data_IF_808611175296
#
_entry.id   IF_808611175296
#
_cell.length_a   1.000
_cell.length_b   1.000
_cell.length_c   1.000
_cell.angle_alpha   90.00
_cell.angle_beta   90.00
_cell.angle_gamma   90.00
#
_symmetry.space_group_name_H-M   'P 1'
#
loop_
_entity.id
_entity.type
_entity.pdbx_description
1 polymer ?
#
# COMPACT_ATOMS: atom_id res chain seq x y z
N UNK A 1 -39.30 -49.19 13.36
CA UNK A 1 -37.83 -49.35 13.12
C UNK A 1 -37.22 -49.29 11.82
N UNK A 2 -37.83 -49.55 10.45
CA UNK A 2 -37.45 -49.45 9.45
C UNK A 2 -37.37 -47.82 8.96
N UNK A 3 -37.77 -46.75 9.33
CA UNK A 3 -37.70 -45.59 8.55
C UNK A 3 -36.74 -44.67 9.34
N UNK A 4 -36.33 -44.87 10.46
CA UNK A 4 -35.51 -44.00 10.59
C UNK A 4 -33.87 -44.51 10.65
N UNK A 5 -33.78 -45.25 10.25
CA UNK A 5 -32.47 -46.18 9.10
C UNK A 5 -32.26 -45.19 8.08
N UNK A 6 -33.16 -45.04 7.25
CA UNK A 6 -33.06 -44.64 5.53
C UNK A 6 -32.96 -43.22 6.03
N UNK A 7 -33.36 -42.74 6.67
CA UNK A 7 -33.64 -40.85 6.75
C UNK A 7 -31.73 -40.36 7.49
N UNK A 8 -31.39 -41.28 8.32
CA UNK A 8 -29.83 -40.97 8.53
C UNK A 8 -28.90 -41.44 7.40
N UNK A 9 -28.92 -42.50 6.32
CA UNK A 9 -28.25 -42.80 5.31
C UNK A 9 -28.62 -41.76 4.21
N UNK A 10 -30.04 -41.21 4.17
CA UNK A 10 -29.36 -39.86 2.90
C UNK A 10 -29.02 -38.72 3.09
N UNK A 11 -28.85 -38.09 4.78
CA UNK A 11 -28.39 -37.50 5.27
C UNK A 11 -26.83 -37.78 5.58
N UNK A 12 -25.85 -38.63 5.05
CA UNK A 12 -24.72 -39.22 4.92
C UNK A 12 -24.27 -38.71 3.71
N UNK A 13 -24.95 -38.95 2.70
CA UNK A 13 -24.35 -38.57 0.95
C UNK A 13 -24.47 -37.49 1.16
N UNK A 14 -25.30 -36.58 1.28
CA UNK A 14 -25.19 -34.91 1.61
C UNK A 14 -23.93 -34.22 2.09
N UNK A 15 -23.08 -35.08 2.74
CA UNK A 15 -21.77 -34.46 3.11
C UNK A 15 -20.41 -34.58 2.36
N UNK A 16 -21.01 -35.20 1.17
CA UNK A 16 -19.69 -35.49 0.01
C UNK A 16 -19.51 -34.22 -0.37
N UNK A 17 -18.87 -33.32 -0.15
CA UNK A 17 -17.33 -32.87 -0.96
C UNK A 17 -17.58 -31.36 -1.65
N UNK A 18 -17.66 -30.33 -0.57
CA UNK A 18 -16.95 -28.99 -0.97
C UNK A 18 -15.91 -28.86 -1.70
N UNK A 19 -15.83 -29.78 -2.72
CA UNK A 19 -14.32 -30.10 -3.37
C UNK A 19 -13.86 -28.15 -3.83
N UNK A 20 -12.38 -28.01 -3.79
CA UNK A 20 -12.29 -26.62 -3.87
C UNK A 20 -12.23 -26.45 -5.72
N UNK A 21 -12.16 -25.52 -6.03
CA UNK A 21 -12.64 -25.05 -7.35
C UNK A 21 -10.88 -25.52 -7.60
N UNK A 22 -9.87 -25.39 -7.15
CA UNK A 22 -8.56 -25.50 -7.21
C UNK A 22 -7.57 -26.28 -5.89
N UNK A 23 -6.88 -27.54 -6.14
CA UNK A 23 -5.98 -28.40 -5.59
C UNK A 23 -4.68 -27.33 -5.03
N UNK A 24 -3.87 -27.60 -3.75
CA UNK A 24 -2.91 -26.94 -3.63
C UNK A 24 -1.85 -27.43 -4.11
N UNK A 25 -1.73 -27.88 -5.69
CA UNK A 25 -0.35 -27.98 -6.16
C UNK A 25 -0.60 -27.38 -7.53
N UNK A 26 1.06 -26.45 -8.29
CA UNK A 26 1.19 -25.75 -9.35
C UNK A 26 0.11 -25.99 -10.22
N UNK A 27 0.47 -27.57 -10.68
CA UNK A 27 -0.71 -27.60 -12.44
C UNK A 27 -2.14 -26.95 -12.08
N UNK A 28 -2.64 -26.92 -10.43
CA UNK A 28 -4.04 -26.73 -10.46
C UNK A 28 -3.84 -25.09 -10.33
N UNK A 29 -3.00 -24.18 -9.07
CA UNK A 29 -2.83 -23.14 -9.08
C UNK A 29 -2.41 -21.98 -10.43
N UNK A 30 -1.88 -22.32 -11.35
CA UNK A 30 -1.64 -22.17 -12.26
C UNK A 30 -2.96 -21.56 -13.39
N UNK A 31 -3.57 -22.35 -13.79
CA UNK A 31 -4.67 -22.40 -14.58
C UNK A 31 -5.76 -20.96 -14.08
N UNK A 32 -5.53 -20.29 -13.04
CA UNK A 32 -6.22 -19.39 -12.47
C UNK A 32 -6.26 -18.31 -13.40
N UNK A 33 -7.51 -17.56 -14.21
CA UNK A 33 -7.38 -16.89 -14.95
C UNK A 33 -7.07 -15.12 -13.83
N UNK A 34 -6.35 -14.67 -14.71
CA UNK A 34 -6.62 -13.18 -14.30
C UNK A 34 -7.89 -12.49 -14.23
N UNK A 35 -8.69 -12.04 -12.97
CA UNK A 35 -9.49 -11.33 -13.40
C UNK A 35 -9.97 -9.98 -14.26
N UNK A 36 -11.18 -9.91 -15.10
CA UNK A 36 -10.65 -9.04 -15.97
C UNK A 36 -10.95 -7.53 -15.18
N UNK A 37 -11.16 -7.35 -13.84
CA UNK A 37 -11.61 -6.46 -13.31
C UNK A 37 -9.86 -5.63 -12.48
N UNK A 38 -9.05 -6.71 -12.67
CA UNK A 38 -7.58 -6.12 -12.02
C UNK A 38 -6.71 -6.19 -13.22
N UNK A 39 -7.29 -6.84 -14.08
CA UNK A 39 -6.79 -6.26 -15.45
C UNK A 39 -6.95 -5.08 -16.35
N UNK A 40 -7.97 -4.43 -16.30
CA UNK A 40 -8.20 -3.22 -16.46
C UNK A 40 -7.89 -2.15 -15.09
N UNK A 41 -7.59 -2.71 -14.09
CA UNK A 41 -6.87 -1.61 -13.22
C UNK A 41 -5.30 -1.67 -13.34
N UNK A 42 -4.56 -0.86 -14.50
CA UNK A 42 -3.38 -0.84 -14.89
C UNK A 42 -2.09 0.07 -14.75
N UNK A 43 -2.59 1.35 -13.60
CA UNK A 43 -1.03 1.37 -13.21
C UNK A 43 -1.22 1.96 -11.39
N UNK A 44 -0.13 1.94 -11.00
CA UNK A 44 0.21 1.88 -9.88
C UNK A 44 1.53 3.43 -9.42
N UNK A 45 1.05 3.89 -7.77
CA UNK A 45 2.19 5.00 -7.77
C UNK A 45 2.61 4.69 -6.32
N UNK A 46 3.58 4.80 -5.95
CA UNK A 46 4.35 4.80 -4.61
C UNK A 46 5.00 6.09 -4.60
N UNK A 47 4.70 6.76 -3.66
CA UNK A 47 4.91 8.02 -3.18
C UNK A 47 6.30 7.90 -1.75
N UNK A 48 7.20 7.74 -1.96
CA UNK A 48 8.42 7.89 -1.05
C UNK A 48 8.42 9.13 -0.08
N UNK A 49 8.57 9.48 1.05
CA UNK A 49 9.26 10.49 1.40
C UNK A 49 10.53 10.36 1.19
N UNK A 50 11.30 10.80 0.04
CA UNK A 50 12.92 10.77 0.22
C UNK A 50 13.02 11.74 1.19
N UNK A 51 14.05 11.13 2.23
CA UNK A 51 14.47 11.30 3.37
C UNK A 51 15.80 12.22 2.91
N UNK A 52 15.46 13.64 2.85
CA UNK A 52 16.64 14.65 2.36
C UNK A 52 16.93 14.84 3.83
N UNK A 53 18.41 14.60 3.56
CA UNK A 53 19.74 14.72 4.23
C UNK A 53 19.38 16.73 5.42
N UNK A 54 20.15 15.71 6.77
CA UNK A 54 20.51 16.08 7.47
C UNK A 54 20.86 17.91 7.25
N UNK A 55 20.36 19.08 7.54
CA UNK A 55 21.03 20.05 7.38
C UNK A 55 19.82 20.88 6.67
N UNK A 56 18.73 21.62 6.85
CA UNK A 56 18.00 23.07 6.18
C UNK A 56 18.25 24.09 6.08
N UNK A 57 18.66 24.35 5.09
CA UNK A 57 18.83 26.25 4.96
C UNK A 57 17.62 26.09 4.36
N UNK A 58 16.86 27.14 5.12
CA UNK A 58 15.30 27.38 4.57
C UNK A 58 15.49 27.58 3.29
N UNK A 59 14.32 26.65 2.93
CA UNK A 59 13.88 26.37 1.20
C UNK A 59 12.85 27.13 1.03
N UNK A 60 13.58 28.20 0.64
CA UNK A 60 12.66 29.21 -0.42
C UNK A 60 11.93 28.80 -1.38
N UNK A 61 10.51 29.00 -0.42
CA UNK A 61 9.04 28.28 -1.05
C UNK A 61 8.82 29.05 -2.48
N UNK A 62 9.29 29.76 -3.28
CA UNK A 62 9.39 30.23 -4.14
C UNK A 62 10.00 29.38 -5.24
N UNK A 63 11.26 28.77 -5.17
CA UNK A 63 11.69 28.21 -6.21
C UNK A 63 11.23 26.57 -5.62
N UNK A 64 10.17 25.95 -4.59
CA UNK A 64 9.41 24.61 -5.03
C UNK A 64 8.13 24.85 -6.01
N UNK A 65 7.93 26.36 -6.09
CA UNK A 65 6.15 26.49 -6.45
C UNK A 65 7.14 26.52 -8.28
N UNK A 66 7.91 27.06 -8.60
CA UNK A 66 8.15 27.48 -10.10
C UNK A 66 8.74 25.92 -10.42
N UNK A 67 9.55 24.96 -9.78
CA UNK A 67 9.76 23.55 -10.12
C UNK A 67 8.50 22.89 -10.40
N UNK A 68 7.59 22.96 -9.36
CA UNK A 68 6.08 22.81 -9.92
C UNK A 68 5.50 22.75 -10.72
N UNK A 69 5.54 24.01 -11.34
CA UNK A 69 4.33 24.91 -12.26
C UNK A 69 5.72 24.30 -13.54
N UNK A 70 6.48 24.17 -13.77
CA UNK A 70 7.45 23.64 -14.73
C UNK A 70 7.00 22.11 -14.85
N UNK A 71 6.90 21.59 -13.82
CA UNK A 71 6.88 20.38 -14.07
C UNK A 71 5.31 19.77 -14.53
N UNK A 72 4.19 20.31 -14.02
CA UNK A 72 3.02 20.45 -14.53
C UNK A 72 3.19 20.74 -15.94
N UNK A 73 3.76 21.94 -16.63
CA UNK A 73 3.45 22.61 -18.15
C UNK A 73 4.19 21.16 -18.57
N UNK A 74 5.52 20.36 -18.16
CA UNK A 74 5.97 19.49 -18.87
C UNK A 74 4.96 18.56 -19.09
N UNK A 75 4.35 17.61 -17.78
CA UNK A 75 3.35 16.58 -17.86
C UNK A 75 2.23 16.85 -18.87
N UNK A 76 1.80 18.36 -19.21
CA UNK A 76 0.59 18.69 -20.05
C UNK A 76 1.23 18.43 -21.16
N UNK A 77 2.40 19.01 -21.92
CA UNK A 77 2.69 19.02 -22.86
C UNK A 77 3.02 17.28 -23.34
N UNK A 78 3.74 16.32 -22.26
CA UNK A 78 4.17 15.27 -23.18
C UNK A 78 2.87 14.36 -22.51
N UNK A 79 1.59 14.84 -22.29
CA UNK A 79 -0.20 14.37 -22.75
C UNK A 79 -0.29 14.70 -23.92
N UNK A 80 -0.04 16.05 -24.47
CA UNK A 80 -0.56 16.53 -25.80
C UNK A 80 0.58 15.69 -26.49
N UNK A 81 1.87 15.47 -26.83
CA UNK A 81 2.73 14.68 -27.62
C UNK A 81 2.29 13.39 -27.92
N UNK A 82 1.74 12.72 -26.68
CA UNK A 82 1.07 11.30 -26.16
C UNK A 82 -0.30 10.88 -27.02
N UNK A 83 -0.77 12.10 -27.36
CA UNK A 83 -2.14 11.82 -27.83
C UNK A 83 -1.86 11.48 -29.60
N UNK A 84 -0.75 12.16 -30.14
CA UNK A 84 -0.44 12.31 -31.49
C UNK A 84 0.00 11.14 -32.15
N UNK A 85 0.48 10.40 -30.82
CA UNK A 85 1.37 8.82 -30.50
C UNK A 85 0.70 7.79 -31.85
N UNK A 86 -1.03 8.02 -31.65
CA UNK A 86 -1.76 6.68 -31.76
C UNK A 86 -1.28 5.96 -30.25
N UNK A 87 -0.46 5.94 -29.66
CA UNK A 87 -0.32 5.42 -28.56
C UNK A 87 -1.10 6.34 -27.15
N UNK A 88 -2.48 6.70 -27.59
CA UNK A 88 -2.97 7.81 -26.90
C UNK A 88 -4.17 6.89 -26.14
N UNK A 89 -4.65 5.91 -25.88
CA UNK A 89 -5.47 5.02 -24.73
C UNK A 89 -5.36 5.20 -23.28
N UNK A 90 -3.85 4.56 -23.17
CA UNK A 90 -3.20 4.12 -21.98
C UNK A 90 -2.87 4.55 -20.51
N UNK A 91 -3.51 6.15 -20.20
CA UNK A 91 -3.67 6.34 -18.79
C UNK A 91 -4.83 6.86 -18.35
N UNK A 92 -5.64 6.30 -17.89
CA UNK A 92 -7.20 6.32 -17.30
C UNK A 92 -6.81 6.11 -16.14
N UNK A 93 -6.18 5.08 -14.97
CA UNK A 93 -6.91 4.84 -13.95
C UNK A 93 -5.17 4.60 -13.40
N UNK A 94 -5.00 5.03 -11.75
CA UNK A 94 -3.69 4.17 -10.76
C UNK A 94 -4.59 3.69 -10.10
N UNK A 95 -3.52 2.82 -9.01
CA UNK A 95 -3.80 2.03 -8.20
C UNK A 95 -2.75 2.99 -7.37
N UNK A 96 -3.78 2.85 -5.69
CA UNK A 96 -3.15 3.58 -5.20
C UNK A 96 -2.79 2.54 -3.95
N UNK A 97 -1.39 2.55 -3.38
CA UNK A 97 -1.04 1.61 -2.03
C UNK A 97 -0.34 2.68 -1.12
N UNK A 98 -0.82 2.14 0.78
CA UNK A 98 -0.27 2.82 1.27
C UNK A 98 0.25 1.97 2.32
N UNK A 99 1.80 2.62 2.32
CA UNK A 99 2.67 1.95 3.70
C UNK A 99 2.19 2.70 4.86
N UNK A 100 1.54 1.92 5.83
CA UNK A 100 0.83 2.79 7.10
C UNK A 100 1.22 1.59 7.95
N UNK A 101 1.48 1.91 9.68
CA UNK A 101 1.45 1.12 10.48
C UNK A 101 2.25 1.62 11.78
N UNK A 102 3.06 0.32 12.47
CA UNK A 102 3.68 1.22 13.52
C UNK A 102 5.08 2.01 13.17
N UNK A 103 5.39 2.03 12.46
CA UNK A 103 6.61 2.33 12.01
C UNK A 103 6.54 3.84 11.51
N UNK A 104 5.09 4.17 11.34
CA UNK A 104 4.78 5.42 10.76
C UNK A 104 4.64 6.56 11.97
N UNK A 105 4.57 5.85 13.24
CA UNK A 105 4.75 6.73 14.37
C UNK A 105 5.98 7.65 14.89
N UNK A 106 6.92 6.82 14.57
CA UNK A 106 8.43 8.08 14.90
C UNK A 106 8.58 9.08 13.09
N UNK A 107 7.48 8.83 12.43
CA UNK A 107 7.45 9.57 10.94
C UNK A 107 9.19 9.69 10.74
N UNK A 108 10.22 8.81 11.18
CA UNK A 108 11.62 9.10 10.42
C UNK A 108 11.91 7.68 9.66
N UNK A 109 12.91 8.27 8.36
CA UNK A 109 13.09 7.35 7.47
C UNK A 109 11.39 6.42 6.59
N UNK A 110 12.00 5.26 6.60
CA UNK A 110 11.13 4.09 5.99
C UNK A 110 10.41 3.17 7.16
N UNK A 111 9.46 2.24 5.94
CA UNK A 111 9.24 0.90 7.16
C UNK A 111 9.95 0.22 7.59
N UNK A 112 11.41 0.34 7.12
CA UNK A 112 11.99 -0.30 7.54
C UNK A 112 12.88 0.27 8.54
N UNK A 113 12.20 1.38 9.05
CA UNK A 113 12.66 1.79 10.41
C UNK A 113 13.34 0.52 11.66
N UNK A 114 12.65 -0.51 11.99
CA UNK A 114 12.91 -1.38 12.92
C UNK A 114 14.15 -2.30 12.30
N UNK A 115 13.99 -2.53 11.46
CA UNK A 115 15.49 -2.92 10.79
C UNK A 115 17.02 -2.11 10.72
N UNK A 116 16.39 -0.76 10.69
CA UNK A 116 18.00 0.44 10.36
C UNK A 116 18.45 0.09 11.68
N UNK A 117 16.89 0.89 12.51
CA UNK A 117 17.33 1.08 14.24
C UNK A 117 18.04 -0.09 14.83
N UNK A 118 17.54 -1.23 14.75
CA UNK A 118 17.58 -2.33 15.88
C UNK A 118 18.93 -3.51 15.07
N UNK A 119 18.30 -4.01 14.03
CA UNK A 119 19.57 -4.84 13.28
C UNK A 119 20.68 -4.30 12.77
N UNK A 120 20.47 -2.99 12.17
CA UNK A 120 22.07 -2.18 11.68
C UNK A 120 22.18 -1.24 12.33
N UNK A 121 21.86 -1.05 13.60
CA UNK A 121 22.13 0.39 14.35
C UNK A 121 22.89 1.17 13.85
N UNK A 122 21.53 2.12 12.99
CA UNK A 122 22.37 3.16 12.00
C UNK A 122 21.97 3.89 13.16
N UNK A 123 23.53 5.04 12.65
CA UNK A 123 23.70 6.05 14.05
C UNK A 123 22.49 7.38 13.91
N UNK A 124 22.09 7.57 12.80
CA UNK A 124 21.40 8.58 12.66
C UNK A 124 19.70 7.76 13.00
N UNK A 125 19.27 7.16 13.17
CA UNK A 125 18.15 6.06 14.05
C UNK A 125 18.66 6.23 15.77
N UNK A 126 19.31 5.77 15.91
CA UNK A 126 19.84 5.49 17.32
C UNK A 126 19.84 6.88 18.00
N UNK A 127 20.68 8.07 17.10
CA UNK A 127 20.71 9.09 17.72
C UNK A 127 19.74 9.67 17.98
N UNK A 128 18.07 9.84 16.54
CA UNK A 128 17.21 10.27 17.07
C UNK A 128 16.73 9.18 18.12
N UNK A 129 16.40 8.06 18.24
CA UNK A 129 15.13 7.46 19.18
C UNK A 129 16.51 7.69 20.61
N UNK A 130 18.06 8.33 20.93
CA UNK A 130 18.37 8.55 22.16
C UNK A 130 17.58 10.10 22.48
N UNK A 131 17.58 10.34 21.50
CA UNK A 131 17.28 12.12 21.50
C UNK A 131 15.17 12.43 21.89
N UNK A 132 14.70 11.53 21.29
CA UNK A 132 13.22 11.69 21.51
C UNK A 132 12.68 10.97 22.59
N UNK A 133 13.34 9.43 22.88
CA UNK A 133 12.86 8.90 23.87
C UNK A 133 13.38 8.24 24.91
N UNK A 134 12.59 7.59 25.79
CA UNK A 134 12.98 7.25 27.13
C UNK A 134 14.62 6.40 26.93
N UNK A 135 15.15 6.04 27.78
CA UNK A 135 16.38 5.04 27.92
C UNK A 135 15.69 4.06 28.11
N UNK A 136 16.09 2.46 27.13
CA UNK A 136 14.92 1.47 27.19
C UNK A 136 13.99 1.46 26.62
N UNK A 137 13.91 1.83 25.67
CA UNK A 137 12.63 1.81 24.42
C UNK A 137 12.70 0.78 23.45
N UNK A 138 12.15 0.33 23.76
CA UNK A 138 11.76 -1.06 22.54
C UNK A 138 11.02 -0.31 21.38
N UNK A 139 10.81 -1.01 20.41
CA UNK A 139 9.93 -1.03 19.49
C UNK A 139 8.30 -1.72 19.21
N UNK A 140 8.37 -2.54 20.06
CA UNK A 140 6.56 -3.15 20.77
C UNK A 140 5.98 -1.66 21.38
N UNK A 141 6.76 -0.82 22.25
CA UNK A 141 6.37 0.39 22.85
C UNK A 141 5.69 1.24 21.89
N UNK A 142 6.02 1.24 20.64
CA UNK A 142 5.45 2.09 19.80
C UNK A 142 4.16 1.42 19.46
N UNK A 143 3.56 0.35 19.62
CA UNK A 143 2.24 -0.11 19.56
C UNK A 143 0.97 0.44 20.00
N UNK A 144 0.83 0.72 21.06
CA UNK A 144 0.23 1.39 22.00
C UNK A 144 0.16 2.92 21.67
N UNK A 145 1.05 3.59 20.99
CA UNK A 145 1.40 4.72 20.34
C UNK A 145 0.66 5.21 18.98
N UNK A 146 0.68 3.81 18.75
CA UNK A 146 -0.42 4.07 16.82
C UNK A 146 -1.81 3.95 17.28
N UNK A 147 -2.54 5.57 17.60
CA UNK A 147 -3.96 5.65 17.85
C UNK A 147 -4.69 5.52 16.78
N UNK A 148 -4.15 6.22 15.48
CA UNK A 148 -4.85 6.39 14.65
C UNK A 148 -5.69 7.71 14.34
N UNK A 149 -5.86 8.69 15.66
CA UNK A 149 -6.45 9.66 16.08
C UNK A 149 -7.73 10.43 15.15
N UNK A 150 -6.79 10.74 13.87
CA UNK A 150 -7.25 12.03 12.90
C UNK A 150 -7.49 10.76 11.51
N UNK A 151 -7.60 9.70 11.71
CA UNK A 151 -8.25 8.63 10.80
C UNK A 151 -9.51 8.96 10.40
N UNK A 152 -9.67 8.97 9.30
CA UNK A 152 -11.10 9.31 8.55
C UNK A 152 -11.21 7.85 7.05
N UNK A 153 -12.10 6.66 7.21
CA UNK A 153 -12.02 6.05 6.28
C UNK A 153 -12.66 6.75 5.05
N UNK A 154 -13.52 7.23 5.12
CA UNK A 154 -14.30 7.76 3.84
C UNK A 154 -14.06 9.15 3.55
N UNK A 155 -12.81 10.08 4.06
CA UNK A 155 -11.92 10.62 3.59
C UNK A 155 -10.68 10.05 2.67
N UNK A 156 -10.61 9.10 3.08
CA UNK A 156 -9.30 8.78 2.52
C UNK A 156 -10.01 8.13 1.16
N UNK A 157 -11.01 7.55 1.45
CA UNK A 157 -11.90 6.53 0.16
C UNK A 157 -12.30 7.98 -1.14
N UNK A 158 -12.84 8.84 -0.82
CA UNK A 158 -13.15 10.15 -1.33
C UNK A 158 -11.74 10.84 -2.10
N UNK A 159 -10.93 10.33 -1.67
CA UNK A 159 -9.83 10.94 -2.26
C UNK A 159 -9.02 10.26 -3.02
N UNK A 160 -9.10 8.80 -2.79
CA UNK A 160 -8.53 7.35 -3.85
C UNK A 160 -9.80 7.89 -5.39
N UNK A 161 -11.04 7.84 -4.64
CA UNK A 161 -11.82 7.71 -5.70
C UNK A 161 -11.60 8.86 -6.32
N UNK A 162 -11.35 10.33 -6.07
CA UNK A 162 -11.51 11.59 -7.01
C UNK A 162 -9.82 11.26 -7.56
N UNK A 163 -8.77 10.73 -7.24
CA UNK A 163 -7.82 10.27 -8.15
C UNK A 163 -7.83 9.79 -9.14
N UNK A 164 -9.37 9.28 -9.27
CA UNK A 164 -9.23 8.29 -10.56
C UNK A 164 -8.74 7.09 -10.34
N UNK A 165 -8.17 6.60 -9.19
CA UNK A 165 -7.65 5.23 -8.84
C UNK A 165 -9.00 4.19 -8.85
N UNK A 166 -8.55 2.68 -9.82
CA UNK A 166 -9.61 1.89 -9.48
C UNK A 166 -8.77 0.23 -9.35
#
# INVERSE_FOLDING_TARGET
MAAVGVLLLTNFLLWSSISAIYTPDWASLDTRPLPEWYDDAKFGWTAHSDGATTTAPKIQWWKLEGKLKEAFKMAVTKKKRLKKTGVGKWTKYGRIFMHWGVYSVPSIGSEWFWYQWIVDGRKDYIQYMTKNYKPGFHYADFGPMFTAELFDSDRIASIVKQSGAK
#
